data_IF_844524235840
#
_entry.id   IF_844524235840
#
_cell.length_a   1.000
_cell.length_b   1.000
_cell.length_c   1.000
_cell.angle_alpha   90.00
_cell.angle_beta   90.00
_cell.angle_gamma   90.00
#
_symmetry.space_group_name_H-M   'P 1'
#
loop_
_entity.id
_entity.type
_entity.pdbx_description
1 polymer ?
#
# COMPACT_ATOMS: atom_id res chain seq x y z
N UNK A 1 -24.93 11.32 10.83
CA UNK A 1 -25.28 12.92 10.19
C UNK A 1 -24.18 13.53 10.91
N UNK A 2 -23.82 14.39 11.58
CA UNK A 2 -22.81 15.18 12.06
C UNK A 2 -21.63 14.37 11.88
N UNK A 3 -21.39 13.10 12.42
CA UNK A 3 -20.24 12.36 12.30
C UNK A 3 -19.43 12.24 10.87
N UNK A 4 -20.69 11.63 10.55
CA UNK A 4 -20.37 11.46 9.25
C UNK A 4 -19.19 12.08 7.91
N UNK A 5 -19.27 13.85 7.82
CA UNK A 5 -18.40 14.59 7.27
C UNK A 5 -17.13 14.26 7.88
N UNK A 6 -16.94 14.67 9.14
CA UNK A 6 -15.56 14.37 9.82
C UNK A 6 -14.77 13.63 9.29
N UNK A 7 -15.49 12.01 9.10
CA UNK A 7 -14.65 11.05 8.74
C UNK A 7 -14.29 10.77 6.92
N UNK A 8 -15.17 11.63 5.96
CA UNK A 8 -15.42 11.89 5.11
C UNK A 8 -13.85 12.39 4.81
N UNK A 9 -14.17 13.91 5.63
CA UNK A 9 -12.79 14.70 5.79
C UNK A 9 -11.36 13.60 6.17
N UNK A 10 -11.57 13.42 7.15
CA UNK A 10 -10.23 12.55 7.43
C UNK A 10 -9.48 11.60 6.55
N UNK A 11 -10.76 10.70 5.56
CA UNK A 11 -10.37 9.97 4.63
C UNK A 11 -9.70 10.30 3.20
N UNK A 12 -10.30 11.43 2.53
CA UNK A 12 -10.07 12.46 1.77
C UNK A 12 -8.66 12.68 1.81
N UNK A 13 -8.10 13.58 3.04
CA UNK A 13 -6.96 14.06 3.85
C UNK A 13 -6.05 13.12 3.85
N UNK A 14 -6.72 12.06 4.38
CA UNK A 14 -5.94 10.79 4.63
C UNK A 14 -5.11 10.05 3.30
N UNK A 15 -6.10 10.13 2.03
CA UNK A 15 -6.00 9.30 1.15
C UNK A 15 -4.59 10.28 0.35
N UNK A 16 -5.00 12.09 -0.07
CA UNK A 16 -4.76 13.07 -0.95
C UNK A 16 -3.05 13.12 0.18
N UNK A 17 -2.69 12.76 1.26
CA UNK A 17 -1.55 12.81 1.79
C UNK A 17 -0.62 11.97 1.27
N UNK A 18 -1.47 10.46 1.40
CA UNK A 18 -0.64 9.25 0.89
C UNK A 18 -0.04 9.30 -0.96
N UNK A 19 -1.30 9.72 -1.64
CA UNK A 19 -0.71 10.16 -2.88
C UNK A 19 -0.04 11.00 -2.92
N UNK A 20 -0.18 12.48 -2.39
CA UNK A 20 1.25 13.41 -2.74
C UNK A 20 2.65 12.72 -2.02
N UNK A 21 2.62 12.07 -0.91
CA UNK A 21 3.86 10.99 -0.51
C UNK A 21 4.18 10.20 -1.75
N UNK A 22 3.50 9.66 -2.77
CA UNK A 22 3.82 8.71 -3.04
C UNK A 22 4.22 9.54 -4.78
N UNK A 23 3.84 10.31 -5.27
CA UNK A 23 3.95 11.28 -6.12
C UNK A 23 5.13 12.31 -6.01
N UNK A 24 5.25 12.59 -4.63
CA UNK A 24 6.72 13.62 -4.72
C UNK A 24 7.50 12.77 -3.28
N UNK A 25 7.54 11.67 -2.69
CA UNK A 25 8.96 10.55 -2.23
C UNK A 25 9.68 11.36 -2.39
N UNK A 26 11.10 11.57 -2.90
CA UNK A 26 12.23 12.09 -2.77
C UNK A 26 12.85 13.67 -3.01
N UNK A 27 11.63 14.75 -2.89
CA UNK A 27 11.68 15.14 -3.50
C UNK A 27 11.37 16.30 -1.93
N UNK A 28 11.75 17.41 -1.89
CA UNK A 28 11.62 18.28 -0.37
C UNK A 28 10.25 18.67 0.13
N UNK A 29 9.44 18.15 -1.48
CA UNK A 29 8.23 18.77 -0.79
C UNK A 29 7.30 17.46 0.16
N UNK A 30 8.09 16.21 -0.06
CA UNK A 30 7.54 14.91 0.81
C UNK A 30 7.69 15.30 2.27
N UNK A 31 9.00 16.21 2.78
CA UNK A 31 8.87 16.88 3.76
C UNK A 31 7.68 17.27 4.81
N UNK A 32 7.45 18.44 3.35
CA UNK A 32 6.24 19.65 4.19
C UNK A 32 5.17 18.58 4.09
N UNK A 33 4.71 17.69 3.16
CA UNK A 33 3.49 16.97 2.70
C UNK A 33 3.67 15.99 4.38
N UNK A 34 4.75 15.00 4.62
CA UNK A 34 4.79 14.83 5.97
C UNK A 34 4.29 15.44 7.20
N UNK A 35 5.37 16.83 7.13
CA UNK A 35 4.60 17.33 8.45
C UNK A 35 2.94 17.83 8.65
N UNK A 36 2.62 18.44 7.72
CA UNK A 36 1.01 18.30 7.34
C UNK A 36 0.21 17.16 7.68
N UNK A 37 0.72 16.06 6.92
CA UNK A 37 0.17 14.78 7.48
C UNK A 37 0.30 14.08 8.83
N UNK A 38 1.16 14.66 9.60
CA UNK A 38 1.46 14.83 11.08
C UNK A 38 0.78 15.67 12.06
N UNK A 39 0.56 16.77 11.74
CA UNK A 39 0.02 17.50 12.63
C UNK A 39 -1.67 17.13 11.97
N UNK A 40 -1.90 16.66 11.07
CA UNK A 40 -3.26 16.38 10.48
C UNK A 40 -3.49 15.04 11.79
N UNK A 41 -2.67 14.55 11.46
CA UNK A 41 -2.97 13.34 12.47
C UNK A 41 -2.53 13.27 14.11
N UNK A 42 -2.13 14.69 14.56
CA UNK A 42 -1.65 15.14 15.68
C UNK A 42 -3.29 16.11 16.30
N UNK A 43 -4.08 16.43 15.04
CA UNK A 43 -5.48 16.99 15.50
C UNK A 43 -6.46 15.74 15.84
N UNK A 44 -6.13 14.81 15.17
CA UNK A 44 -7.18 13.45 15.56
C UNK A 44 -6.68 12.68 16.81
N UNK A 45 -5.50 12.72 16.87
CA UNK A 45 -4.86 12.32 18.44
C UNK A 45 -5.61 12.16 19.97
N UNK A 46 -6.40 13.15 19.88
CA UNK A 46 -7.77 13.30 21.03
C UNK A 46 -8.18 11.64 21.20
N UNK A 47 -8.86 10.74 20.07
CA UNK A 47 -9.30 9.71 20.14
C UNK A 47 -8.20 8.52 19.60
N UNK A 48 -6.94 8.51 20.19
CA UNK A 48 -6.02 7.24 20.67
C UNK A 48 -6.70 6.61 22.30
N UNK A 49 -6.84 5.63 22.31
CA UNK A 49 -6.89 4.80 23.03
C UNK A 49 -5.74 3.93 23.67
N UNK A 50 -5.02 4.99 24.63
CA UNK A 50 -3.57 4.35 24.96
C UNK A 50 -3.47 3.25 25.84
N UNK A 51 -5.05 3.02 26.60
CA UNK A 51 -5.09 1.55 27.26
C UNK A 51 -4.60 0.48 25.86
N UNK A 52 -5.19 0.43 24.83
CA UNK A 52 -5.21 -0.85 23.84
C UNK A 52 -3.74 -1.15 23.96
N UNK A 53 -2.42 -0.27 24.33
CA UNK A 53 -1.16 -0.65 24.17
C UNK A 53 -0.51 -2.00 25.09
N UNK A 54 -1.17 -2.11 26.18
CA UNK A 54 -0.69 -3.11 26.89
C UNK A 54 -1.41 -4.59 26.14
N UNK A 55 -2.13 -4.40 25.09
CA UNK A 55 -3.19 -5.90 24.24
C UNK A 55 -1.50 -5.75 23.52
N UNK A 56 -0.95 -4.84 23.15
CA UNK A 56 -0.18 -5.14 21.93
C UNK A 56 1.26 -5.10 22.62
N UNK A 57 1.59 -5.33 23.52
CA UNK A 57 3.08 -4.97 24.40
C UNK A 57 4.17 -5.85 23.48
N UNK A 58 4.50 -6.01 22.92
CA UNK A 58 5.27 -7.51 22.24
C UNK A 58 5.12 -6.16 21.22
N UNK A 59 4.59 -5.76 20.34
CA UNK A 59 4.23 -5.06 18.65
C UNK A 59 5.00 -3.56 19.37
N UNK A 60 5.16 -2.91 20.49
CA UNK A 60 5.49 -2.12 21.29
C UNK A 60 6.89 -2.05 21.73
N UNK A 61 7.47 -3.10 22.34
CA UNK A 61 8.93 -3.44 22.84
C UNK A 61 9.34 -3.37 21.13
N UNK A 62 8.95 -4.26 20.27
CA UNK A 62 9.62 -4.51 18.93
C UNK A 62 9.89 -2.98 18.15
N UNK A 63 8.79 -2.33 18.09
CA UNK A 63 9.00 -1.08 17.70
C UNK A 63 9.73 -0.08 18.43
N UNK A 64 10.00 0.09 19.56
CA UNK A 64 10.78 0.56 20.25
C UNK A 64 12.40 0.28 20.11
N UNK A 65 12.63 -1.10 20.28
CA UNK A 65 13.43 -1.59 20.07
C UNK A 65 14.39 -0.94 18.59
N UNK A 66 13.40 -1.29 17.31
CA UNK A 66 13.40 -0.75 15.88
C UNK A 66 14.13 0.61 16.44
N UNK A 67 12.91 1.52 17.09
CA UNK A 67 13.38 3.34 17.04
C UNK A 67 14.93 3.57 17.43
N UNK A 68 15.23 2.92 18.47
CA UNK A 68 16.52 2.45 18.87
C UNK A 68 18.10 2.36 18.18
N UNK A 69 17.34 1.48 17.43
CA UNK A 69 18.73 0.58 16.24
C UNK A 69 18.55 1.97 15.53
N UNK A 70 17.50 2.14 14.73
CA UNK A 70 17.84 3.27 13.82
C UNK A 70 18.08 4.60 14.36
N UNK A 71 17.76 5.13 15.71
CA UNK A 71 18.27 6.36 15.85
C UNK A 71 19.66 5.94 16.34
N UNK A 72 20.55 4.79 16.83
CA UNK A 72 21.84 4.15 16.66
C UNK A 72 22.31 4.40 15.15
N UNK A 73 21.62 3.80 14.07
CA UNK A 73 22.18 3.78 12.95
C UNK A 73 22.62 5.14 12.29
N UNK A 74 21.26 5.85 12.08
CA UNK A 74 21.63 7.33 12.39
C UNK A 74 22.82 8.27 12.73
N UNK A 75 22.99 8.05 13.77
CA UNK A 75 24.32 8.39 14.21
C UNK A 75 25.52 8.05 13.86
N UNK A 76 25.55 6.83 13.67
CA UNK A 76 26.84 6.10 12.68
C UNK A 76 27.36 6.45 11.17
N UNK A 77 25.92 7.41 11.02
CA UNK A 77 26.10 7.35 9.17
C UNK A 77 26.96 8.56 9.21
N UNK A 78 27.98 8.65 8.34
CA UNK A 78 28.67 9.65 7.46
C UNK A 78 27.67 10.98 6.70
N UNK A 79 26.79 10.50 6.04
CA UNK A 79 26.07 11.18 5.12
C UNK A 79 24.49 11.30 5.55
N UNK A 80 24.75 12.95 6.44
CA UNK A 80 23.47 13.29 7.09
C UNK A 80 22.36 13.66 6.53
N UNK A 81 22.60 14.13 4.94
CA UNK A 81 21.12 14.42 4.55
C UNK A 81 20.13 13.70 3.87
N UNK A 82 21.29 12.31 3.42
CA UNK A 82 20.30 10.90 3.19
C UNK A 82 19.60 10.02 4.41
N UNK A 83 20.02 10.59 5.89
CA UNK A 83 19.67 9.81 6.97
C UNK A 83 18.74 10.47 6.96
N UNK A 84 18.39 12.08 7.17
CA UNK A 84 17.59 13.07 7.38
C UNK A 84 16.30 12.04 6.42
N UNK A 85 16.20 12.43 5.29
CA UNK A 85 15.16 11.71 4.64
C UNK A 85 14.94 10.77 4.75
N UNK A 86 15.47 9.58 5.35
CA UNK A 86 15.06 8.52 5.55
C UNK A 86 14.60 8.44 7.16
N UNK A 87 14.96 9.08 7.69
CA UNK A 87 14.59 9.48 9.37
C UNK A 87 13.25 9.75 8.92
N UNK A 88 13.11 10.67 8.69
CA UNK A 88 11.88 11.57 8.82
C UNK A 88 10.67 10.54 8.08
N UNK A 89 11.13 9.57 6.75
CA UNK A 89 9.86 8.96 6.62
C UNK A 89 9.71 7.85 7.83
N UNK A 90 11.08 6.89 8.05
CA UNK A 90 10.39 6.28 9.02
C UNK A 90 9.67 6.70 10.51
N UNK A 91 10.21 7.99 10.80
CA UNK A 91 9.04 8.44 12.02
C UNK A 91 7.87 8.70 11.35
N UNK A 92 7.69 8.90 9.94
CA UNK A 92 6.40 8.77 9.51
C UNK A 92 5.60 7.73 9.62
N UNK A 93 6.28 6.76 9.08
CA UNK A 93 5.70 5.07 9.34
C UNK A 93 5.42 4.66 10.82
N UNK A 94 6.07 4.87 11.53
CA UNK A 94 5.90 5.14 12.92
C UNK A 94 4.64 5.45 13.65
N UNK A 95 4.61 7.01 13.21
CA UNK A 95 3.49 7.96 13.63
C UNK A 95 2.18 7.03 12.79
N UNK A 96 1.86 7.12 11.89
CA UNK A 96 0.92 6.52 11.17
C UNK A 96 0.87 4.89 11.96
N UNK A 97 2.02 4.00 11.71
CA UNK A 97 1.12 2.90 12.39
C UNK A 97 0.30 3.01 13.71
N UNK A 98 1.49 3.70 15.09
CA UNK A 98 0.42 3.30 16.10
C UNK A 98 -0.88 4.21 15.79
N UNK A 99 -1.05 5.17 15.35
CA UNK A 99 -2.17 6.03 14.87
C UNK A 99 -3.39 5.19 14.48
N UNK A 100 -3.17 4.47 13.45
CA UNK A 100 -4.23 3.35 13.19
C UNK A 100 -4.39 1.79 13.96
N UNK A 101 -3.09 1.61 14.83
CA UNK A 101 -3.32 0.56 15.97
C UNK A 101 -4.26 1.00 16.99
N UNK A 102 -3.94 2.27 17.56
CA UNK A 102 -4.52 2.67 18.84
C UNK A 102 -5.56 3.45 18.99
N UNK A 103 -6.24 3.93 17.70
CA UNK A 103 -7.34 4.58 17.51
C UNK A 103 -8.50 4.28 17.52
N UNK A 104 -9.69 4.41 18.14
CA UNK A 104 -10.97 4.15 19.22
C UNK A 104 -11.42 3.44 17.82
N UNK A 105 -11.95 4.25 16.96
CA UNK A 105 -13.57 4.16 15.76
C UNK A 105 -12.33 4.49 14.51
N UNK A 106 -11.35 4.78 14.24
CA UNK A 106 -10.87 4.83 12.88
C UNK A 106 -10.82 4.02 12.57
N UNK A 107 -11.54 3.83 11.34
CA UNK A 107 -11.74 2.92 9.93
C UNK A 107 -11.78 1.66 10.26
N UNK A 108 -13.55 1.14 9.68
CA UNK A 108 -13.57 0.03 9.72
C UNK A 108 -12.32 -0.95 8.59
N UNK A 109 -11.92 -2.12 9.07
CA UNK A 109 -10.55 -2.78 8.37
C UNK A 109 -11.30 -2.66 6.34
N UNK A 110 -12.45 -3.05 6.33
CA UNK A 110 -12.56 -1.99 4.95
C UNK A 110 -12.53 -1.36 4.20
N UNK A 111 -12.55 -0.47 5.48
CA UNK A 111 -12.45 1.40 4.38
C UNK A 111 -10.56 1.31 4.40
N UNK A 112 -9.95 0.90 5.10
CA UNK A 112 -8.36 1.06 5.07
C UNK A 112 -8.19 0.15 3.75
N UNK A 113 -8.63 -0.89 3.77
CA UNK A 113 -8.35 -1.95 2.85
C UNK A 113 -8.83 -0.95 0.81
N UNK A 114 -9.82 -0.60 1.50
CA UNK A 114 -10.83 0.20 -0.01
C UNK A 114 -9.81 1.50 -0.09
N UNK A 115 -9.37 2.30 0.70
CA UNK A 115 -8.13 3.09 0.51
C UNK A 115 -6.91 2.57 -0.20
N UNK A 116 -6.94 1.85 0.12
CA UNK A 116 -5.54 1.47 -0.32
C UNK A 116 -5.77 1.07 -1.74
N UNK A 117 -6.51 0.02 -2.16
CA UNK A 117 -6.99 -0.55 -3.38
C UNK A 117 -7.66 1.02 -4.48
N UNK A 118 -7.51 2.03 -4.02
CA UNK A 118 -8.82 3.12 -4.29
C UNK A 118 -7.11 4.02 -4.85
N UNK A 119 -5.94 3.49 -3.88
CA UNK A 119 -4.65 3.98 -3.87
C UNK A 119 -3.99 3.64 -5.38
N UNK A 120 -4.02 1.85 -5.30
CA UNK A 120 -3.60 1.31 -6.18
C UNK A 120 -4.27 1.25 -7.43
N UNK A 121 -5.41 1.83 -7.64
CA UNK A 121 -6.24 2.09 -8.74
C UNK A 121 -5.62 3.18 -9.60
N UNK A 122 -5.47 4.31 -8.51
CA UNK A 122 -4.80 5.72 -9.01
C UNK A 122 -3.63 5.23 -9.46
N UNK A 123 -2.81 5.27 -8.55
CA UNK A 123 -1.25 4.88 -9.03
C UNK A 123 -1.05 4.20 -9.78
N UNK A 124 -1.80 2.90 -10.67
CA UNK A 124 -1.94 2.79 -12.07
C UNK A 124 -2.08 3.23 -12.92
N UNK A 125 -3.26 3.93 -12.62
CA UNK A 125 -3.52 4.94 -14.13
C UNK A 125 -2.95 5.59 -14.37
N UNK A 126 -2.20 6.75 -13.08
CA UNK A 126 -1.48 7.62 -13.27
C UNK A 126 -0.31 6.84 -14.16
N UNK A 127 0.76 5.69 -13.98
CA UNK A 127 1.67 5.02 -14.22
C UNK A 127 1.37 4.62 -15.29
N UNK A 128 0.07 4.04 -15.59
CA UNK A 128 -0.09 4.17 -17.20
C UNK A 128 0.11 4.78 -18.22
N UNK A 129 -0.47 6.07 -17.97
CA UNK A 129 -0.66 7.37 -18.31
C UNK A 129 0.44 8.02 -18.48
N UNK A 130 1.72 8.02 -17.50
CA UNK A 130 3.17 8.42 -17.95
C UNK A 130 3.77 7.49 -19.11
N UNK A 131 2.87 6.06 -19.09
CA UNK A 131 3.86 5.11 -19.83
C UNK A 131 3.15 5.64 -21.43
N UNK A 132 2.20 5.61 -21.47
CA UNK A 132 1.71 6.31 -22.69
C UNK A 132 2.15 7.69 -23.42
N UNK A 133 1.77 8.68 -22.25
CA UNK A 133 2.38 10.55 -22.75
C UNK A 133 3.48 10.66 -21.25
N UNK A 134 5.01 9.84 -22.01
CA UNK A 134 6.07 10.23 -21.07
C UNK A 134 6.09 11.95 -21.24
N UNK A 135 5.47 12.87 -21.81
CA UNK A 135 5.94 14.25 -21.34
C UNK A 135 5.29 14.85 -20.19
N UNK A 136 3.90 13.91 -19.38
CA UNK A 136 3.21 13.69 -18.32
C UNK A 136 4.20 13.85 -17.36
N UNK A 137 5.11 12.50 -17.38
CA UNK A 137 5.71 12.77 -16.39
C UNK A 137 6.96 13.92 -15.73
N UNK A 138 7.05 14.46 -17.18
CA UNK A 138 7.91 15.61 -17.01
C UNK A 138 7.62 16.63 -16.06
N UNK A 139 7.11 17.11 -15.96
CA UNK A 139 6.07 17.52 -15.05
C UNK A 139 5.69 17.55 -13.20
N UNK A 140 6.36 16.45 -13.34
CA UNK A 140 6.45 16.08 -11.80
C UNK A 140 7.91 16.01 -11.29
N UNK A 141 8.62 16.25 -10.63
CA UNK A 141 9.90 16.28 -9.78
C UNK A 141 10.83 14.87 -10.96
N UNK A 142 12.11 14.75 -10.66
CA UNK A 142 12.58 13.73 -11.92
C UNK A 142 12.79 12.53 -11.42
N UNK A 143 12.35 12.32 -9.48
CA UNK A 143 12.66 11.05 -9.00
C UNK A 143 11.32 10.73 -8.71
N UNK A 144 10.11 10.47 -9.73
CA UNK A 144 9.12 10.27 -8.97
C UNK A 144 8.47 9.02 -9.11
N UNK A 145 7.80 8.07 -7.85
CA UNK A 145 7.58 6.79 -7.94
C UNK A 145 6.79 5.77 -8.79
N UNK A 146 6.11 6.70 -10.11
CA UNK A 146 5.16 6.64 -10.42
C UNK A 146 5.60 6.53 -12.52
N UNK A 147 6.95 7.02 -12.43
CA UNK A 147 7.89 6.98 -13.70
C UNK A 147 8.30 5.45 -13.72
N UNK A 148 8.88 5.17 -15.43
CA UNK A 148 9.14 3.93 -15.53
C UNK A 148 10.45 3.63 -15.29
N UNK A 149 11.41 5.01 -15.73
CA UNK A 149 12.72 5.11 -14.97
C UNK A 149 13.37 4.89 -14.09
N UNK A 150 12.35 5.26 -12.97
CA UNK A 150 12.80 5.29 -10.99
C UNK A 150 11.91 4.81 -10.30
N UNK A 151 10.58 4.23 -10.99
CA UNK A 151 9.63 4.11 -10.39
C UNK A 151 8.96 2.70 -10.06
N UNK A 152 9.92 1.93 -11.01
CA UNK A 152 9.22 0.33 -11.24
C UNK A 152 9.30 -0.40 -10.18
N UNK A 153 10.19 -0.27 -9.13
CA UNK A 153 10.36 -1.04 -7.65
C UNK A 153 9.55 -0.69 -7.09
N UNK A 154 8.87 0.43 -6.94
CA UNK A 154 7.82 1.07 -6.26
C UNK A 154 6.65 1.36 -6.58
N UNK A 155 6.36 1.22 -7.70
CA UNK A 155 4.64 0.73 -8.11
C UNK A 155 4.47 -0.67 -7.60
N UNK A 156 6.06 -1.32 -8.14
CA UNK A 156 5.75 -2.85 -8.02
C UNK A 156 5.43 -3.34 -6.64
N UNK A 157 6.55 -2.47 -5.69
CA UNK A 157 6.21 -2.49 -4.02
C UNK A 157 4.67 -2.14 -3.73
N UNK A 158 3.77 -1.13 -4.26
CA UNK A 158 2.77 -1.08 -3.81
C UNK A 158 2.06 -1.72 -4.58
N UNK A 159 2.00 -2.22 -5.60
CA UNK A 159 1.07 -3.60 -6.65
C UNK A 159 1.28 -4.91 -5.44
N UNK A 160 2.52 -5.55 -5.10
CA UNK A 160 2.83 -6.45 -3.93
C UNK A 160 1.80 -6.50 -2.63
N UNK A 161 1.62 -4.68 -2.38
CA UNK A 161 1.00 -5.11 -1.03
C UNK A 161 -0.68 -5.05 -1.39
N UNK A 162 -1.05 -4.38 -2.73
CA UNK A 162 -2.41 -3.97 -3.09
C UNK A 162 -3.20 -5.71 -3.54
N UNK A 163 -2.10 -6.37 -4.32
CA UNK A 163 -2.65 -8.14 -4.94
C UNK A 163 -3.47 -8.82 -4.01
N UNK A 164 -2.97 -8.83 -2.78
CA UNK A 164 -3.27 -10.22 -1.47
C UNK A 164 -4.40 -9.28 -1.05
N UNK A 165 -4.64 -8.10 -1.18
CA UNK A 165 -5.93 -7.25 -0.14
C UNK A 165 -6.56 -7.13 -1.42
N UNK A 166 -6.76 -7.18 -2.92
CA UNK A 166 -8.02 -7.32 -3.78
C UNK A 166 -8.35 -8.43 -3.81
N UNK A 167 -7.40 -10.05 -3.61
CA UNK A 167 -7.75 -11.03 -3.37
C UNK A 167 -8.93 -11.32 -2.47
N UNK A 168 -8.09 -10.87 -1.01
CA UNK A 168 -9.11 -11.01 -0.17
C UNK A 168 -10.51 -10.32 -0.33
N UNK A 169 -10.50 -9.03 -1.18
CA UNK A 169 -11.74 -9.00 -0.99
C UNK A 169 -12.61 -9.11 -1.95
N UNK A 170 -12.00 -9.84 -2.93
CA UNK A 170 -12.91 -10.54 -4.13
C UNK A 170 -13.35 -11.61 -3.96
N UNK A 171 -12.86 -12.05 -2.96
CA UNK A 171 -12.81 -13.83 -2.29
C UNK A 171 -14.17 -13.85 -0.70
N UNK A 172 -14.21 -12.45 -0.26
CA UNK A 172 -15.25 -11.95 0.59
C UNK A 172 -16.87 -12.31 0.13
N UNK A 173 -17.42 -13.67 1.03
CA UNK A 173 -18.88 -13.82 0.46
C UNK A 173 -19.94 -13.29 1.16
N UNK A 174 -19.60 -12.10 2.08
CA UNK A 174 -20.21 -11.24 2.98
C UNK A 174 -21.02 -9.75 1.89
N UNK A 175 -20.22 -10.17 0.76
CA UNK A 175 -20.78 -9.37 -0.53
C UNK A 175 -21.48 -9.80 -1.30
N UNK A 176 -23.03 -8.64 -2.02
CA UNK A 176 -23.52 -9.20 -2.58
C UNK A 176 -23.00 -9.86 -4.04
N UNK A 177 -23.69 -10.77 -4.35
CA UNK A 177 -23.38 -11.74 -5.67
C UNK A 177 -22.73 -10.72 -6.75
N UNK A 178 -23.62 -9.85 -7.14
CA UNK A 178 -23.31 -8.94 -8.35
C UNK A 178 -21.92 -8.14 -8.66
N UNK A 179 -21.40 -7.70 -7.64
CA UNK A 179 -20.60 -7.25 -7.12
C UNK A 179 -18.90 -7.51 -7.63
N UNK A 180 -19.51 -9.27 -7.15
CA UNK A 180 -17.88 -9.93 -7.38
C UNK A 180 -17.26 -9.53 -9.04
N UNK A 181 -17.85 -9.64 -10.06
CA UNK A 181 -16.83 -9.13 -11.07
C UNK A 181 -16.26 -8.68 -11.02
N UNK A 182 -16.61 -7.04 -10.94
CA UNK A 182 -15.90 -5.77 -10.57
C UNK A 182 -14.65 -6.18 -9.50
N UNK A 183 -14.64 -6.74 -8.64
CA UNK A 183 -13.61 -7.04 -7.83
C UNK A 183 -12.28 -7.72 -8.36
N UNK A 184 -12.82 -8.95 -8.51
CA UNK A 184 -11.93 -9.61 -9.88
C UNK A 184 -11.11 -9.21 -10.65
N UNK A 185 -12.12 -8.23 -11.45
CA UNK A 185 -11.23 -7.03 -13.06
C UNK A 185 -10.12 -6.42 -11.96
N UNK A 186 -10.24 -6.18 -10.77
CA UNK A 186 -9.12 -4.76 -10.17
C UNK A 186 -8.33 -6.21 -9.62
N UNK A 187 -8.88 -7.04 -8.99
CA UNK A 187 -7.66 -8.01 -9.29
C UNK A 187 -6.45 -8.47 -10.67
N UNK A 188 -7.35 -8.81 -11.66
CA UNK A 188 -6.67 -8.83 -12.44
C UNK A 188 -6.18 -7.96 -13.38
N UNK A 189 -6.41 -6.91 -13.23
CA UNK A 189 -5.42 -5.22 -13.29
C UNK A 189 -4.78 -5.01 -12.17
N UNK A 190 -4.85 -4.93 -11.40
CA UNK A 190 -3.44 -5.20 -10.59
C UNK A 190 -2.13 -6.14 -10.98
N UNK A 191 -2.28 -7.49 -11.08
CA UNK A 191 -1.78 -8.95 -11.29
C UNK A 191 -0.86 -8.25 -12.33
N UNK A 192 -1.69 -8.17 -13.72
CA UNK A 192 -1.26 -7.33 -15.04
C UNK A 192 -0.35 -6.65 -14.61
N UNK A 193 -0.87 -5.54 -14.46
CA UNK A 193 0.25 -4.24 -14.08
C UNK A 193 1.47 -4.65 -13.59
N UNK A 194 1.32 -5.55 -12.64
CA UNK A 194 2.62 -6.18 -12.10
C UNK A 194 3.41 -6.84 -13.09
N UNK A 195 3.09 -7.92 -13.69
CA UNK A 195 3.52 -8.52 -14.89
C UNK A 195 4.64 -7.39 -15.70
N UNK A 196 3.55 -6.47 -15.77
CA UNK A 196 4.14 -5.10 -16.88
C UNK A 196 5.41 -4.47 -16.52
N UNK A 197 5.66 -4.42 -15.03
CA UNK A 197 6.28 -3.44 -14.10
C UNK A 197 7.77 -3.72 -14.01
N UNK A 198 8.21 -4.88 -15.04
CA UNK A 198 9.22 -5.58 -15.53
C UNK A 198 10.56 -6.20 -14.51
N UNK A 199 9.92 -5.72 -12.86
CA UNK A 199 10.90 -6.25 -11.75
C UNK A 199 10.93 -7.40 -11.68
N UNK A 200 11.62 -8.23 -12.52
CA UNK A 200 11.70 -9.66 -11.95
C UNK A 200 11.53 -10.14 -10.43
N UNK A 201 12.72 -9.07 -9.93
CA UNK A 201 11.97 -9.68 -8.15
C UNK A 201 10.60 -9.44 -7.65
N UNK A 202 9.93 -8.35 -8.46
CA UNK A 202 8.47 -7.83 -7.62
C UNK A 202 7.68 -9.13 -8.52
N UNK A 203 8.31 -9.59 -9.95
CA UNK A 203 7.06 -10.41 -9.99
C UNK A 203 7.34 -12.18 -9.58
N UNK A 204 8.78 -12.31 -9.20
CA UNK A 204 8.97 -13.39 -8.48
C UNK A 204 8.21 -13.75 -6.89
N UNK A 205 8.03 -12.34 -6.46
CA UNK A 205 7.68 -12.29 -5.53
C UNK A 205 6.03 -12.13 -5.48
N UNK A 206 5.31 -11.42 -6.37
CA UNK A 206 3.97 -12.01 -6.69
C UNK A 206 3.53 -13.41 -7.10
N UNK A 207 4.43 -13.85 -7.77
CA UNK A 207 4.02 -15.31 -8.04
C UNK A 207 3.89 -16.24 -6.63
N UNK A 208 5.09 -16.17 -5.97
CA UNK A 208 5.27 -16.72 -4.15
C UNK A 208 3.79 -16.27 -3.54
N UNK A 209 3.85 -14.92 -3.84
CA UNK A 209 2.14 -14.48 -2.81
C UNK A 209 0.73 -15.14 -3.83
N UNK A 210 0.82 -15.02 -4.77
CA UNK A 210 -0.13 -16.00 -5.66
C UNK A 210 -0.57 -17.74 -5.51
N UNK A 211 1.06 -18.38 -5.18
CA UNK A 211 0.63 -19.67 -4.29
C UNK A 211 0.57 -19.54 -3.01
N UNK A 212 0.86 -18.85 -2.57
CA UNK A 212 0.51 -18.62 -0.85
C UNK A 212 -1.23 -18.46 -0.72
N UNK A 213 -1.59 -17.90 -1.53
CA UNK A 213 -3.02 -17.79 -1.65
C UNK A 213 -3.62 -18.77 -2.34
N UNK A 214 -3.67 -19.45 -3.43
CA UNK A 214 -4.17 -20.79 -3.58
C UNK A 214 -3.83 -21.42 -2.27
N UNK A 215 -3.26 -22.08 -1.53
CA UNK A 215 -2.44 -22.67 -0.44
C UNK A 215 -3.27 -22.51 0.34
N UNK A 216 -3.58 -21.25 0.82
CA UNK A 216 -4.27 -20.94 2.32
C UNK A 216 -5.91 -21.71 1.37
N UNK A 217 -6.37 -21.08 0.42
CA UNK A 217 -7.66 -21.64 0.20
C UNK A 217 -7.65 -22.73 0.21
N UNK A 218 -6.60 -23.97 -0.58
CA UNK A 218 -7.15 -25.27 -0.67
C UNK A 218 -7.27 -25.79 0.98
N UNK A 219 -6.31 -25.13 1.84
CA UNK A 219 -6.43 -25.17 3.61
C UNK A 219 -8.18 -25.45 4.07
N UNK A 220 -8.39 -24.18 3.04
CA UNK A 220 -9.59 -23.90 3.97
C UNK A 220 -11.01 -24.70 3.81
N UNK A 221 -10.98 -25.45 2.78
CA UNK A 221 -11.85 -26.40 2.01
C UNK A 221 -12.88 -25.65 0.91
N UNK A 222 -12.76 -24.25 1.43
CA UNK A 222 -13.95 -23.24 0.61
C UNK A 222 -13.93 -23.91 -0.41
N UNK A 223 -15.64 -24.11 -1.22
CA UNK A 223 -15.41 -24.44 -2.55
C UNK A 223 -15.23 -23.06 -3.36
N UNK A 224 -14.31 -23.02 -4.36
CA UNK A 224 -14.10 -22.00 -4.93
C UNK A 224 -14.85 -21.75 -6.06
N UNK A 225 -15.66 -20.70 -6.66
CA UNK A 225 -16.06 -20.14 -7.82
C UNK A 225 -15.11 -20.88 -9.28
N UNK A 226 -15.80 -21.75 -9.92
CA UNK A 226 -15.35 -21.82 -11.25
C UNK A 226 -14.94 -20.91 -11.94
N UNK A 227 -14.90 -19.61 -12.03
CA UNK A 227 -14.29 -18.53 -12.72
C UNK A 227 -13.11 -18.01 -11.93
N UNK A 228 -13.17 -18.05 -10.62
CA UNK A 228 -12.13 -17.95 -9.81
C UNK A 228 -10.76 -18.80 -10.16
N UNK A 229 -11.29 -20.08 -10.26
CA UNK A 229 -10.51 -21.07 -10.41
C UNK A 229 -9.32 -20.68 -11.76
N UNK A 230 -10.26 -20.25 -13.18
CA UNK A 230 -9.84 -20.18 -14.30
C UNK A 230 -8.88 -19.24 -14.21
N UNK A 231 -9.42 -18.15 -13.66
CA UNK A 231 -8.36 -16.84 -13.63
C UNK A 231 -7.31 -17.20 -12.64
N UNK A 232 -7.26 -17.85 -11.62
CA UNK A 232 -6.08 -17.98 -10.96
C UNK A 232 -4.98 -18.73 -12.01
N UNK A 233 -5.73 -20.02 -12.52
CA UNK A 233 -5.03 -20.80 -13.46
C UNK A 233 -4.15 -19.71 -14.53
N UNK A 234 -4.81 -19.28 -15.10
CA UNK A 234 -4.42 -17.94 -16.54
C UNK A 234 -3.85 -16.85 -15.58
N UNK A 235 -3.63 -16.86 -14.82
CA UNK A 235 -2.67 -15.65 -13.64
C UNK A 235 -1.19 -16.40 -13.70
N UNK A 236 -1.01 -17.83 -12.95
CA UNK A 236 -0.41 -18.82 -12.85
C UNK A 236 0.75 -19.15 -14.15
N UNK A 237 -0.17 -19.07 -15.45
CA UNK A 237 0.36 -19.16 -16.71
C UNK A 237 1.11 -18.30 -16.96
N UNK A 238 0.49 -17.16 -17.22
CA UNK A 238 1.00 -15.90 -17.42
C UNK A 238 2.39 -15.22 -16.05
N UNK A 239 2.00 -15.58 -15.55
CA UNK A 239 3.77 -15.74 -14.47
C UNK A 239 4.94 -16.63 -14.55
N UNK A 240 4.41 -17.82 -14.96
CA UNK A 240 5.00 -18.72 -15.52
C UNK A 240 5.83 -18.45 -16.81
N UNK A 241 5.17 -17.63 -17.77
CA UNK A 241 5.42 -17.88 -19.04
C UNK A 241 6.18 -16.36 -19.03
N UNK A 242 6.30 -15.86 -17.75
CA UNK A 242 7.61 -14.54 -17.63
C UNK A 242 8.69 -14.64 -17.43
N UNK A 243 9.02 -15.93 -16.88
CA UNK A 243 10.24 -16.58 -16.27
C UNK A 243 10.57 -17.48 -17.29
N UNK A 244 10.10 -17.76 -18.66
CA UNK A 244 10.67 -18.54 -19.72
C UNK A 244 11.36 -17.55 -20.72
N UNK A 245 10.23 -16.39 -20.55
CA UNK A 245 11.08 -15.27 -21.35
C UNK A 245 12.40 -14.34 -20.97
#
# INVERSE_FOLDING_TARGET
MRQDNRYLIFILGWLCSLLFLLLLSQSYLSYLVSGVMSLFLLLYSRRIQWSKLHHYRLVAVSWFCFLVFFGLAAISTISWPLTFDATSSWLMVFVVFWFVVLHEKLIFPQLIISTLLLLGIVATIISVGFFLIPSWAEMLPGMNLLHATYGHNHLAALLLLVIPLSWWWALDKNSNSSHNYGRLALTVIFSLSLLLSFGRTAVSIGFLQLIFLILIFFQHKKPLDSLIKKVLLILVSLFLLTFAT
#
